data_IF_043252925742
#
_entry.id   IF_043252925742
#
_cell.length_a   1.000
_cell.length_b   1.000
_cell.length_c   1.000
_cell.angle_alpha   90.00
_cell.angle_beta   90.00
_cell.angle_gamma   90.00
#
_symmetry.space_group_name_H-M   'P 1'
#
loop_
_entity.id
_entity.type
_entity.pdbx_description
1 polymer ?
#
# COMPACT_ATOMS: atom_id res chain seq x y z
N UNK A 1 -5.58 -8.30 16.60
CA UNK A 1 -6.47 -8.61 15.49
C UNK A 1 -5.73 -8.18 14.39
N UNK A 2 -5.24 -9.23 13.24
CA UNK A 2 -4.53 -8.59 11.91
C UNK A 2 -5.59 -8.08 11.10
N UNK A 3 -5.97 -6.82 10.68
CA UNK A 3 -5.93 -6.44 9.60
C UNK A 3 -5.50 -6.59 8.67
N UNK A 4 -6.78 -7.06 7.61
CA UNK A 4 -5.98 -7.09 6.06
C UNK A 4 -5.44 -5.42 5.46
N UNK A 5 -3.92 -5.97 4.79
CA UNK A 5 -3.35 -4.93 4.48
C UNK A 5 -2.78 -5.66 3.05
N UNK A 6 -3.81 -4.21 2.24
CA UNK A 6 -3.34 -4.22 0.50
C UNK A 6 -2.29 -2.75 0.42
N UNK A 7 -1.34 -3.66 -0.40
CA UNK A 7 -0.67 -2.68 -0.99
C UNK A 7 -0.38 -2.48 -2.69
N UNK A 8 -0.93 -1.05 -3.05
CA UNK A 8 -1.06 -0.81 -4.32
C UNK A 8 0.18 -0.15 -4.72
N UNK A 9 0.64 -0.88 -5.98
CA UNK A 9 1.98 -0.50 -6.20
C UNK A 9 1.66 -0.19 -7.94
N UNK A 10 2.53 0.33 -8.29
CA UNK A 10 2.85 0.31 -9.57
C UNK A 10 4.32 -0.12 -10.58
N UNK A 11 4.70 -1.16 -10.68
CA UNK A 11 5.79 -1.79 -11.02
C UNK A 11 6.07 -2.04 -12.74
N UNK A 12 7.16 -2.02 -13.06
CA UNK A 12 8.02 -1.82 -12.94
C UNK A 12 8.89 -0.53 -12.64
N UNK A 13 9.38 0.18 -11.82
CA UNK A 13 9.67 1.18 -11.87
C UNK A 13 9.66 2.06 -10.63
N UNK A 14 8.89 1.77 -9.53
CA UNK A 14 8.84 2.94 -8.89
C UNK A 14 10.16 2.53 -7.36
N UNK A 15 10.47 3.33 -6.98
CA UNK A 15 11.13 3.08 -5.75
C UNK A 15 10.69 3.26 -4.65
N UNK A 16 9.49 4.00 -4.71
CA UNK A 16 8.72 4.02 -3.38
C UNK A 16 7.95 3.19 -3.20
N UNK A 17 7.49 2.13 -4.10
CA UNK A 17 6.78 1.14 -4.06
C UNK A 17 7.75 0.13 -3.39
N UNK A 18 9.10 0.13 -3.69
CA UNK A 18 9.63 -0.83 -3.07
C UNK A 18 10.39 -1.10 -1.59
N UNK A 19 10.26 0.74 -1.53
CA UNK A 19 10.26 0.92 -0.14
C UNK A 19 9.60 0.69 1.25
N UNK A 20 8.24 0.96 0.39
CA UNK A 20 7.12 0.78 1.02
C UNK A 20 6.68 -0.78 1.84
N UNK A 21 7.00 -1.75 0.27
CA UNK A 21 7.33 -3.10 0.40
C UNK A 21 7.93 -4.22 1.14
N UNK A 22 9.41 -3.40 1.51
CA UNK A 22 10.67 -3.30 2.19
C UNK A 22 10.37 -2.93 3.50
N UNK A 23 9.76 -2.26 3.88
CA UNK A 23 9.45 -1.42 4.99
C UNK A 23 8.23 -2.27 6.34
N UNK A 24 7.04 -2.47 5.10
CA UNK A 24 5.77 -2.89 5.43
C UNK A 24 6.43 -4.70 5.98
N UNK A 25 7.35 -5.17 5.23
CA UNK A 25 7.97 -6.43 5.51
C UNK A 25 8.87 -6.49 6.83
N UNK A 26 9.74 -5.85 6.71
CA UNK A 26 10.44 -5.70 8.01
C UNK A 26 10.13 -5.46 9.49
N UNK A 27 8.59 -5.01 9.11
CA UNK A 27 7.84 -4.27 10.20
C UNK A 27 6.67 -5.47 10.84
N UNK A 28 7.15 -6.38 9.77
CA UNK A 28 6.19 -7.79 10.20
C UNK A 28 5.04 -8.10 9.62
N UNK A 29 4.73 -6.93 8.79
CA UNK A 29 3.40 -6.50 8.84
C UNK A 29 3.00 -7.95 7.14
N UNK A 30 1.68 -8.91 7.69
CA UNK A 30 1.39 -9.72 6.15
C UNK A 30 0.81 -8.66 5.22
N UNK A 31 0.99 -8.93 4.32
CA UNK A 31 0.09 -7.73 3.18
C UNK A 31 -0.40 -8.56 1.84
N UNK A 32 -0.92 -7.88 0.95
CA UNK A 32 -1.05 -8.20 -0.48
C UNK A 32 -0.65 -7.25 -1.22
N UNK A 33 0.03 -7.90 -2.04
CA UNK A 33 0.24 -6.51 -3.16
C UNK A 33 -0.39 -6.66 -4.56
N UNK A 34 -0.56 -5.77 -4.67
CA UNK A 34 -1.64 -5.76 -6.24
C UNK A 34 -1.18 -4.05 -7.01
N UNK A 35 -0.45 -4.99 -8.19
CA UNK A 35 -0.43 -3.92 -9.08
C UNK A 35 -1.06 -3.39 -9.97
N UNK A 36 -0.79 -1.89 -10.41
CA UNK A 36 -2.16 -1.53 -10.99
C UNK A 36 -1.78 -1.34 -12.32
N UNK A 37 -0.20 -1.54 -12.76
CA UNK A 37 -0.33 -1.40 -14.31
C UNK A 37 -0.89 -3.17 -14.97
N UNK A 38 -1.15 -3.74 -14.12
CA UNK A 38 -1.81 -5.39 -14.51
C UNK A 38 -2.88 -5.59 -14.09
N UNK A 39 -3.57 -4.79 -13.41
CA UNK A 39 -5.00 -5.27 -12.70
C UNK A 39 -5.91 -3.51 -12.16
N UNK A 40 -6.93 -3.66 -13.37
CA UNK A 40 -7.76 -2.99 -14.00
C UNK A 40 -8.80 -2.52 -12.78
N UNK A 41 -8.77 -3.51 -12.02
CA UNK A 41 -10.10 -3.39 -10.70
C UNK A 41 -9.24 -2.77 -9.51
N UNK A 42 -7.45 -3.02 -9.53
CA UNK A 42 -7.23 -2.28 -8.82
C UNK A 42 -6.92 -0.66 -8.75
N UNK A 43 -6.54 -0.03 -9.98
CA UNK A 43 -6.97 0.94 -10.74
C UNK A 43 -8.25 1.81 -10.36
N UNK A 44 -9.46 0.72 -10.44
CA UNK A 44 -10.81 1.47 -9.95
C UNK A 44 -11.03 1.61 -8.74
N UNK A 45 -9.99 0.63 -7.79
CA UNK A 45 -10.18 0.68 -6.32
C UNK A 45 -9.92 1.82 -5.80
N UNK A 46 -8.36 2.58 -6.65
CA UNK A 46 -7.78 3.78 -5.91
C UNK A 46 -8.55 5.01 -6.74
N UNK A 47 -9.25 5.19 -7.88
CA UNK A 47 -10.29 6.37 -8.22
C UNK A 47 -11.45 5.99 -7.26
N UNK A 48 -11.83 5.08 -6.48
CA UNK A 48 -12.84 4.81 -5.57
C UNK A 48 -12.21 5.82 -4.61
N UNK A 49 -11.05 5.55 -3.78
CA UNK A 49 -10.31 6.16 -2.71
C UNK A 49 -10.29 7.89 -3.01
N UNK A 50 -10.46 7.71 -4.19
CA UNK A 50 -9.80 9.48 -4.49
C UNK A 50 -8.24 9.70 -4.64
N UNK A 51 -7.54 8.78 -5.18
CA UNK A 51 -6.62 8.84 -5.49
C UNK A 51 -5.78 7.69 -7.03
N UNK A 52 -4.72 8.41 -7.49
CA UNK A 52 -4.61 7.81 -8.33
C UNK A 52 -2.90 7.30 -8.43
N UNK A 53 -2.24 7.56 -6.98
CA UNK A 53 -0.46 8.13 -7.05
C UNK A 53 -0.16 6.81 -6.73
N UNK A 54 0.62 6.30 -6.79
CA UNK A 54 0.99 4.53 -5.70
C UNK A 54 2.49 5.16 -5.23
N UNK A 55 2.96 4.48 -4.00
CA UNK A 55 2.21 3.77 -3.70
C UNK A 55 1.10 3.84 -2.79
N UNK A 56 -0.01 2.74 -2.36
CA UNK A 56 -0.93 3.23 -1.60
C UNK A 56 -0.90 2.30 -0.67
N UNK A 57 -1.50 2.15 0.80
CA UNK A 57 -1.45 1.44 1.76
C UNK A 57 -2.55 1.25 2.00
N UNK A 58 -3.61 0.37 2.05
CA UNK A 58 -4.80 0.26 2.66
C UNK A 58 -4.76 -0.57 3.95
N UNK A 59 -5.23 -0.78 5.10
CA UNK A 59 -5.74 -1.27 5.98
C UNK A 59 -6.46 -0.65 6.59
N UNK A 60 -8.13 -1.26 6.24
CA UNK A 60 -8.96 -1.11 7.04
C UNK A 60 -9.58 0.18 6.58
N UNK A 61 -9.86 1.31 6.99
CA UNK A 61 -10.29 2.38 7.10
C UNK A 61 -8.98 3.42 6.28
N UNK A 62 -8.36 2.78 6.66
CA UNK A 62 -6.78 4.14 6.82
C UNK A 62 -6.55 3.46 5.25
N UNK A 63 -6.23 4.98 4.62
CA UNK A 63 -5.44 5.00 3.38
C UNK A 63 -4.51 6.10 3.43
N UNK A 64 -2.91 5.26 3.41
CA UNK A 64 -1.81 6.37 3.41
C UNK A 64 -1.27 5.74 1.82
N UNK A 65 -1.22 7.48 1.32
CA UNK A 65 -0.46 7.58 -0.03
C UNK A 65 0.75 7.87 0.04
N UNK A 66 1.48 7.40 -0.57
CA UNK A 66 3.33 7.11 -1.09
C UNK A 66 4.11 6.84 0.25
N UNK A 67 4.93 7.06 0.84
CA UNK A 67 5.61 5.87 1.31
C UNK A 67 5.72 7.16 3.14
N UNK A 68 4.90 7.36 3.77
CA UNK A 68 4.78 7.59 4.52
C UNK A 68 5.09 7.00 5.82
N UNK A 69 6.60 6.90 6.43
CA UNK A 69 6.57 6.39 7.25
C UNK A 69 5.93 6.33 8.85
N UNK A 70 5.73 7.29 8.85
CA UNK A 70 4.94 7.21 10.36
C UNK A 70 3.69 6.87 10.72
N UNK A 71 3.04 7.23 9.85
CA UNK A 71 2.15 6.15 9.15
C UNK A 71 1.90 4.63 9.20
N UNK A 72 2.88 4.31 8.30
CA UNK A 72 3.32 2.75 8.27
C UNK A 72 3.38 2.21 9.33
N UNK A 73 4.40 2.91 10.36
CA UNK A 73 4.55 2.74 11.69
C UNK A 73 3.70 2.45 12.90
N UNK A 74 2.50 3.22 12.42
CA UNK A 74 1.35 3.44 13.08
C UNK A 74 0.25 1.88 12.94
N UNK A 75 0.49 2.06 11.47
CA UNK A 75 -0.28 0.74 10.90
C UNK A 75 0.03 -0.45 11.62
N UNK A 76 1.40 -0.64 11.48
CA UNK A 76 2.10 -1.83 12.21
C UNK A 76 2.38 -2.11 13.28
N UNK A 77 1.58 -1.33 14.09
CA UNK A 77 1.21 -1.49 15.78
C UNK A 77 0.58 -1.81 16.02
N UNK A 78 -0.68 -1.55 15.21
CA UNK A 78 -1.33 -2.38 15.23
C UNK A 78 -3.30 -2.22 14.65
#
# INVERSE_FOLDING_TARGET
MARDVVLYVEQPGSMNCTQTEEFLREMGVGFMVKNVAEDEEAVAELERMGTSTTPVTVAGDEVIVGFDRQRLEKLAEG
#
